data_IF_331637471007
#
_entry.id   IF_331637471007
#
_cell.length_a   1.000
_cell.length_b   1.000
_cell.length_c   1.000
_cell.angle_alpha   90.00
_cell.angle_beta   90.00
_cell.angle_gamma   90.00
#
_symmetry.space_group_name_H-M   'P 1'
#
loop_
_entity.id
_entity.type
_entity.pdbx_description
1 polymer ?
#
# COMPACT_ATOMS: atom_id res chain seq x y z
N UNK A 1 -4.41 -17.20 7.00
CA UNK A 1 -5.24 -16.47 5.92
C UNK A 1 -4.27 -17.01 4.70
N UNK A 2 -4.58 -18.24 3.60
CA UNK A 2 -3.72 -18.29 3.07
C UNK A 2 -3.65 -17.17 2.00
N UNK A 3 -2.84 -16.51 1.16
CA UNK A 3 -2.75 -15.41 0.19
C UNK A 3 -2.68 -16.02 -1.12
N UNK A 4 -3.10 -15.62 -2.49
CA UNK A 4 -3.68 -16.23 -3.32
C UNK A 4 -2.41 -15.41 -4.47
N UNK A 5 -1.53 -16.09 -4.89
CA UNK A 5 -0.13 -15.41 -5.65
C UNK A 5 -0.47 -16.26 -6.71
N UNK A 6 -1.26 -17.20 -6.97
CA UNK A 6 -1.24 -18.06 -8.24
C UNK A 6 -2.04 -17.46 -9.70
N UNK A 7 -3.36 -17.01 -9.17
CA UNK A 7 -3.81 -16.31 -10.12
C UNK A 7 -3.67 -15.21 -10.86
N UNK A 8 -3.71 -15.39 -11.98
CA UNK A 8 -3.06 -14.37 -13.29
C UNK A 8 -4.40 -13.43 -12.86
N UNK A 9 -4.16 -11.79 -12.97
CA UNK A 9 -5.05 -10.70 -13.05
C UNK A 9 -4.73 -10.03 -14.39
N UNK A 10 -5.47 -10.10 -15.32
CA UNK A 10 -5.34 -9.43 -16.72
C UNK A 10 -4.90 -7.58 -16.39
N UNK A 11 -4.26 -7.32 -16.66
CA UNK A 11 -3.35 -6.08 -16.64
C UNK A 11 -4.16 -5.30 -17.77
N UNK A 12 -4.14 -5.74 -18.63
CA UNK A 12 -3.98 -4.49 -19.80
C UNK A 12 -4.89 -4.31 -20.06
N UNK A 13 -5.49 -2.86 -20.70
CA UNK A 13 -6.34 -2.25 -20.43
C UNK A 13 -6.99 -1.27 -19.15
N UNK A 14 -6.21 -1.51 -18.53
CA UNK A 14 -6.68 -1.07 -16.81
C UNK A 14 -5.53 0.17 -16.74
N UNK A 15 -5.37 0.56 -17.71
CA UNK A 15 -4.69 2.02 -17.14
C UNK A 15 -2.99 1.93 -16.67
N UNK A 16 -3.01 0.67 -16.69
CA UNK A 16 -1.47 0.09 -15.80
C UNK A 16 -0.11 0.60 -16.81
N UNK A 17 -0.05 1.48 -16.31
CA UNK A 17 1.59 2.40 -17.02
C UNK A 17 2.28 1.57 -17.50
N UNK A 18 3.35 0.10 -16.57
CA UNK A 18 3.90 -1.48 -16.76
C UNK A 18 3.27 -1.86 -18.24
N UNK A 19 1.98 -2.18 -18.24
CA UNK A 19 1.28 -3.53 -18.77
C UNK A 19 0.84 -2.61 -20.26
N UNK A 20 0.06 -1.07 -20.43
CA UNK A 20 -0.01 -0.63 -21.26
C UNK A 20 0.75 0.42 -21.54
N UNK A 21 1.74 0.46 -21.70
CA UNK A 21 2.84 1.20 -22.17
C UNK A 21 3.93 0.76 -23.42
N UNK A 22 3.67 -0.80 -23.73
CA UNK A 22 3.82 -1.48 -24.94
C UNK A 22 2.79 -1.86 -25.76
N UNK A 23 2.74 -1.09 -26.82
CA UNK A 23 1.81 -1.42 -27.90
C UNK A 23 1.61 -2.86 -28.45
N UNK A 24 2.50 -3.59 -28.43
CA UNK A 24 2.69 -5.31 -29.01
C UNK A 24 2.64 -5.98 -27.85
N UNK A 25 1.12 -6.60 -27.57
CA UNK A 25 0.66 -7.31 -26.66
C UNK A 25 1.22 -8.52 -25.90
N UNK A 26 2.48 -9.02 -26.96
CA UNK A 26 3.09 -10.08 -26.85
C UNK A 26 4.30 -9.74 -25.67
N UNK A 27 4.91 -8.46 -25.69
CA UNK A 27 5.77 -7.83 -24.53
C UNK A 27 5.55 -8.36 -22.97
N UNK A 28 6.15 -9.40 -22.84
CA UNK A 28 6.41 -9.08 -20.82
C UNK A 28 6.77 -8.09 -20.39
N UNK A 29 6.16 -6.98 -19.78
CA UNK A 29 7.16 -6.33 -19.29
C UNK A 29 8.24 -6.51 -17.99
N UNK A 30 9.06 -6.30 -17.91
CA UNK A 30 9.81 -6.61 -16.47
C UNK A 30 11.31 -5.06 -16.20
N UNK A 31 10.56 -3.76 -17.11
CA UNK A 31 11.09 -2.66 -16.22
C UNK A 31 11.02 -2.10 -15.37
N UNK A 32 9.93 -2.38 -15.01
CA UNK A 32 9.64 -1.53 -13.42
C UNK A 32 8.79 -2.48 -12.36
N UNK A 33 8.99 -2.12 -11.01
CA UNK A 33 9.35 -2.86 -10.07
C UNK A 33 7.41 -2.89 -9.47
N UNK A 34 6.72 -2.83 -10.08
CA UNK A 34 5.34 -2.74 -9.65
C UNK A 34 4.64 -4.38 -9.86
N UNK A 35 4.12 -4.79 -8.88
CA UNK A 35 3.61 -5.80 -8.28
C UNK A 35 2.48 -6.35 -8.87
N UNK A 36 2.12 -7.61 -9.69
CA UNK A 36 1.29 -8.21 -10.70
C UNK A 36 0.45 -8.92 -9.33
N UNK A 37 0.49 -8.98 -8.05
CA UNK A 37 -0.29 -9.51 -7.21
C UNK A 37 -1.21 -8.31 -6.26
N UNK A 38 -2.78 -9.04 -6.22
CA UNK A 38 -3.24 -8.55 -5.33
C UNK A 38 -2.92 -7.96 -4.44
N UNK A 39 -3.52 -6.46 -3.79
CA UNK A 39 -3.02 -6.24 -2.47
C UNK A 39 -3.36 -6.99 -1.35
N UNK A 40 -2.52 -6.94 -0.10
CA UNK A 40 -3.66 -7.87 0.69
C UNK A 40 -4.99 -7.37 1.41
N UNK A 41 -5.95 -8.90 1.53
CA UNK A 41 -7.50 -8.61 1.82
C UNK A 41 -7.50 -7.94 2.90
N UNK A 42 -6.46 -7.53 3.84
CA UNK A 42 -6.94 -6.82 4.65
C UNK A 42 -6.50 -5.32 4.58
N UNK A 43 -5.90 -4.73 3.53
CA UNK A 43 -5.78 -3.42 3.21
C UNK A 43 -6.82 -3.44 2.52
N UNK A 44 -7.19 -4.13 1.68
CA UNK A 44 -8.44 -3.84 0.46
C UNK A 44 -9.59 -3.50 1.34
N UNK A 45 -9.86 -4.22 2.56
CA UNK A 45 -10.95 -4.45 3.72
C UNK A 45 -10.68 -2.71 4.29
N UNK A 46 -9.65 -2.60 4.62
CA UNK A 46 -9.40 -1.07 5.23
C UNK A 46 -9.56 0.08 4.17
N UNK A 47 -9.51 0.33 2.82
CA UNK A 47 -9.54 1.13 1.93
C UNK A 47 -11.15 0.97 1.76
N UNK A 48 -11.85 0.21 1.74
CA UNK A 48 -13.30 -0.16 1.06
C UNK A 48 -14.29 0.69 2.40
N UNK A 49 -13.71 0.66 3.48
CA UNK A 49 -14.54 1.06 4.54
C UNK A 49 -14.36 2.36 4.94
N UNK A 50 -12.76 2.94 3.96
CA UNK A 50 -12.66 4.32 4.45
C UNK A 50 -13.24 4.79 3.06
N UNK A 51 -13.33 4.03 1.85
CA UNK A 51 -14.47 4.43 0.37
C UNK A 51 -15.98 4.88 0.86
N UNK A 52 -16.80 4.08 1.71
CA UNK A 52 -17.78 4.04 2.19
C UNK A 52 -18.18 4.89 3.15
N UNK A 53 -17.22 5.42 4.19
CA UNK A 53 -17.76 7.39 5.06
C UNK A 53 -17.90 8.22 3.41
N UNK A 54 -17.22 7.57 2.82
CA UNK A 54 -17.17 8.86 1.76
C UNK A 54 -16.42 10.66 1.90
N UNK A 55 -16.43 10.59 2.96
CA UNK A 55 -15.59 11.88 3.03
C UNK A 55 -14.32 12.08 3.42
N UNK A 56 -13.43 12.60 2.55
CA UNK A 56 -12.11 12.53 2.05
C UNK A 56 -11.68 13.86 2.11
N UNK A 57 -11.75 14.74 3.71
CA UNK A 57 -11.28 15.37 4.49
C UNK A 57 -9.35 15.22 5.01
N UNK A 58 -9.18 16.64 5.59
CA UNK A 58 -7.93 16.59 6.41
C UNK A 58 -7.75 15.55 7.56
N UNK A 59 -7.19 14.70 7.64
CA UNK A 59 -7.23 13.70 9.24
C UNK A 59 -6.18 14.12 9.85
N UNK A 60 -6.91 13.48 11.11
CA UNK A 60 -5.64 13.24 12.06
C UNK A 60 -4.95 12.30 11.99
N UNK A 61 -3.35 11.96 11.96
CA UNK A 61 -2.42 10.44 12.35
C UNK A 61 -3.08 9.84 13.59
N UNK A 62 -3.94 8.84 13.72
CA UNK A 62 -4.41 8.08 14.87
C UNK A 62 -2.89 7.53 15.43
N UNK A 63 -3.20 7.15 16.66
CA UNK A 63 -2.19 6.39 17.71
C UNK A 63 -1.85 5.11 17.00
N UNK A 64 -2.78 4.49 16.52
CA UNK A 64 -2.53 3.09 15.99
C UNK A 64 -1.37 3.03 14.39
N UNK A 65 -1.52 4.32 14.24
CA UNK A 65 -0.49 3.91 12.91
C UNK A 65 1.06 3.84 13.50
N UNK A 66 1.38 4.48 14.52
CA UNK A 66 2.55 5.13 15.21
C UNK A 66 2.48 3.38 15.97
N UNK A 67 1.43 3.01 16.85
CA UNK A 67 2.10 1.57 17.50
C UNK A 67 2.19 0.77 15.99
N UNK A 68 1.05 0.22 15.04
CA UNK A 68 1.74 -0.67 14.28
C UNK A 68 3.54 -0.15 13.56
N UNK A 69 3.68 1.32 12.92
CA UNK A 69 4.98 0.82 12.81
C UNK A 69 6.15 0.48 14.04
N UNK A 70 5.97 0.93 15.33
CA UNK A 70 6.62 0.80 16.10
C UNK A 70 6.93 -0.39 16.64
N UNK A 71 5.57 -1.26 16.36
CA UNK A 71 5.74 -2.49 16.74
C UNK A 71 6.42 -3.47 15.52
N UNK A 72 6.17 -2.55 14.63
CA UNK A 72 7.16 -3.59 13.34
C UNK A 72 8.14 -3.91 13.43
N UNK A 73 8.49 -2.54 13.97
CA UNK A 73 10.56 -2.05 13.82
C UNK A 73 10.62 -2.99 15.18
N UNK A 74 10.14 -3.04 16.70
CA UNK A 74 9.77 -3.80 17.38
C UNK A 74 10.17 -5.56 17.04
N UNK A 75 9.32 -5.71 16.91
CA UNK A 75 8.83 -7.29 16.62
C UNK A 75 10.41 -7.76 15.19
N UNK A 76 10.08 -7.18 14.03
CA UNK A 76 11.20 -7.47 13.17
C UNK A 76 12.45 -7.44 13.22
N UNK A 77 13.00 -6.09 13.27
CA UNK A 77 14.50 -5.61 13.49
C UNK A 77 14.72 -5.69 15.22
N UNK A 78 14.34 -5.98 16.11
CA UNK A 78 14.87 -5.38 17.77
C UNK A 78 15.17 -4.13 17.59
N UNK A 79 14.14 -3.24 16.84
CA UNK A 79 14.77 -1.67 16.70
C UNK A 79 12.96 -0.95 17.98
N UNK A 80 13.44 -0.52 19.27
CA UNK A 80 12.88 0.31 19.77
C UNK A 80 12.98 2.02 19.29
N UNK A 81 12.08 1.84 18.67
CA UNK A 81 11.48 3.29 17.83
C UNK A 81 10.98 3.91 19.34
N UNK A 82 11.03 5.17 19.14
CA UNK A 82 10.06 6.12 20.42
C UNK A 82 9.15 6.90 19.13
N UNK A 83 8.08 6.92 20.08
CA UNK A 83 6.89 7.64 19.07
C UNK A 83 7.20 8.95 18.54
N UNK A 84 8.27 9.47 19.69
CA UNK A 84 8.64 11.09 19.59
C UNK A 84 9.72 11.05 18.18
N UNK A 85 9.67 9.83 17.39
CA UNK A 85 10.94 9.92 16.46
C UNK A 85 10.48 9.72 15.22
N UNK A 86 9.11 9.34 15.13
CA UNK A 86 8.29 9.22 13.92
C UNK A 86 8.11 10.81 13.62
N UNK A 87 8.92 11.02 13.23
CA UNK A 87 8.58 13.17 12.44
C UNK A 87 8.18 12.19 10.62
N UNK A 88 7.68 11.61 10.76
CA UNK A 88 6.95 11.03 9.26
C UNK A 88 5.67 12.79 8.68
N UNK A 89 6.33 13.50 8.68
CA UNK A 89 5.62 14.58 7.70
C UNK A 89 4.80 15.26 7.81
N UNK A 90 4.53 15.61 9.57
CA UNK A 90 3.35 16.79 9.65
C UNK A 90 3.16 17.93 8.94
N UNK A 91 2.99 17.67 7.74
CA UNK A 91 2.65 18.84 6.74
C UNK A 91 1.83 19.92 6.94
N UNK A 92 0.97 19.52 8.22
CA UNK A 92 0.15 20.52 9.01
C UNK A 92 0.83 21.55 9.58
N UNK A 93 2.18 21.98 9.50
CA UNK A 93 2.84 23.18 10.53
C UNK A 93 3.50 23.64 9.81
N UNK A 94 3.34 24.75 8.19
CA UNK A 94 3.69 25.44 7.79
C UNK A 94 2.74 26.00 7.81
#
# INVERSE_FOLDING_TARGET
MKYDFDTIIPRRGTNSYKWDSAEDADVLPMWVADMDFRTAPSVVEALKRRVEHGIFGYVRVPDAYYEAITGWFAGRHGWQIRKRMDYLYDWSST
#
